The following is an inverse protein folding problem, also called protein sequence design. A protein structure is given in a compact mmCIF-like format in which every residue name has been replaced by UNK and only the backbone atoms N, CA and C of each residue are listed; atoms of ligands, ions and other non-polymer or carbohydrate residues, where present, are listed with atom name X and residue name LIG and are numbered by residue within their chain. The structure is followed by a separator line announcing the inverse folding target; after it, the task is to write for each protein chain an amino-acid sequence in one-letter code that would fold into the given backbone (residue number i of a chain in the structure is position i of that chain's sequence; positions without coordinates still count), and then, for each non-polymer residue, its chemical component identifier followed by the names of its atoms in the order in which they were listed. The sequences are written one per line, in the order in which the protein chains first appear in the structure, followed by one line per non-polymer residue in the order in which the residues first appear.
data_IF_205680068557
#
_entry.id   IF_205680068557
#
_cell.length_a   1.000
_cell.length_b   1.000
_cell.length_c   1.000
_cell.angle_alpha   90.00
_cell.angle_beta   90.00
_cell.angle_gamma   90.00
#
_symmetry.space_group_name_H-M   'P 1'
#
loop_
_entity.id
_entity.type
_entity.pdbx_description
1 polymer ?
#
# COMPACT_ATOMS: atom_id res chain seq x y z
N UNK A 1 -39.15 17.17 -3.97
CA UNK A 1 -38.31 16.08 -4.88
C UNK A 1 -36.92 16.69 -4.87
N UNK A 2 -36.08 16.28 -4.28
CA UNK A 2 -34.77 18.12 -4.50
C UNK A 2 -34.51 17.49 -6.15
N UNK A 3 -34.08 19.11 -6.08
CA UNK A 3 -34.14 19.19 -7.94
C UNK A 3 -32.76 17.98 -7.84
N UNK A 4 -33.02 17.25 -8.75
CA UNK A 4 -31.94 16.18 -9.78
C UNK A 4 -31.13 17.26 -10.72
N UNK A 5 -29.85 17.52 -10.28
CA UNK A 5 -29.01 18.39 -11.23
C UNK A 5 -28.21 17.30 -11.88
N UNK A 6 -27.92 17.87 -13.50
CA UNK A 6 -26.93 16.90 -14.14
C UNK A 6 -25.64 17.92 -14.72
N UNK A 7 -24.93 17.93 -13.80
CA UNK A 7 -23.88 18.72 -14.47
C UNK A 7 -23.20 18.03 -15.57
N UNK A 8 -22.84 19.16 -16.60
CA UNK A 8 -22.24 18.23 -17.86
C UNK A 8 -20.98 17.60 -17.22
N UNK A 9 -20.63 16.56 -17.45
CA UNK A 9 -19.03 15.81 -17.29
C UNK A 9 -18.60 15.09 -17.96
N UNK A 10 -17.17 14.99 -18.17
CA UNK A 10 -16.69 14.06 -18.78
C UNK A 10 -15.47 13.24 -18.00
N UNK A 11 -15.26 12.29 -18.03
CA UNK A 11 -14.88 11.23 -17.35
C UNK A 11 -13.45 10.82 -18.21
N UNK A 12 -12.35 11.48 -17.52
CA UNK A 12 -10.66 10.97 -18.45
C UNK A 12 -10.27 9.52 -17.58
N UNK A 13 -9.69 8.44 -17.86
CA UNK A 13 -9.41 7.55 -17.56
C UNK A 13 -7.73 7.77 -18.04
N UNK A 14 -6.61 8.21 -16.95
CA UNK A 14 -5.58 7.88 -17.21
C UNK A 14 -4.68 6.64 -16.90
N UNK A 15 -4.16 5.82 -18.34
CA UNK A 15 -4.04 4.95 -17.37
C UNK A 15 -1.65 4.77 -17.64
N UNK A 16 -1.22 3.75 -16.50
CA UNK A 16 0.04 3.55 -17.08
C UNK A 16 0.42 2.85 -18.01
N UNK A 17 2.04 2.58 -18.54
CA UNK A 17 2.50 1.95 -19.65
C UNK A 17 1.95 0.60 -19.52
N UNK A 18 1.85 -0.22 -19.00
CA UNK A 18 1.43 -1.80 -18.70
C UNK A 18 -0.30 -1.86 -18.98
N UNK A 19 -1.09 -0.99 -18.35
CA UNK A 19 -2.17 -0.96 -18.12
C UNK A 19 -3.10 -0.49 -19.66
N UNK A 20 -2.24 0.20 -20.01
CA UNK A 20 -2.39 0.52 -21.60
C UNK A 20 -2.17 0.45 -22.89
N UNK A 21 -1.06 -0.45 -22.59
CA UNK A 21 -0.76 -1.43 -23.35
C UNK A 21 -1.28 -2.86 -23.93
N UNK A 22 -2.73 -3.66 -22.74
CA UNK A 22 -3.18 -4.22 -22.70
C UNK A 22 -4.20 -4.13 -23.56
N UNK A 23 -4.56 -3.39 -24.41
CA UNK A 23 -4.97 -2.98 -25.62
C UNK A 23 -6.87 -2.94 -25.62
N UNK A 24 -6.99 -3.08 -24.18
CA UNK A 24 -8.65 -2.82 -23.83
C UNK A 24 -9.03 -1.53 -23.47
N UNK A 25 -8.29 -0.21 -23.63
CA UNK A 25 -8.25 0.58 -23.78
C UNK A 25 -9.74 1.29 -24.22
N UNK A 26 -10.28 1.00 -25.25
CA UNK A 26 -11.70 1.05 -26.31
C UNK A 26 -12.75 1.01 -25.63
N UNK A 27 -12.24 -0.83 -24.79
CA UNK A 27 -13.53 -1.22 -24.64
C UNK A 27 -13.44 -0.47 -23.20
N UNK A 28 -13.09 -0.33 -22.72
CA UNK A 28 -12.96 0.12 -21.39
C UNK A 28 -13.62 2.04 -21.16
N UNK A 29 -13.13 2.58 -22.42
CA UNK A 29 -13.87 3.33 -22.55
C UNK A 29 -15.53 3.63 -22.83
N UNK A 30 -15.76 2.77 -23.80
CA UNK A 30 -17.27 2.27 -23.54
C UNK A 30 -18.27 1.61 -22.45
N UNK A 31 -16.86 0.45 -21.67
CA UNK A 31 -18.04 0.31 -20.49
C UNK A 31 -18.04 1.46 -19.77
N UNK A 32 -17.63 2.14 -19.23
CA UNK A 32 -17.40 3.81 -18.29
C UNK A 32 -18.20 4.60 -19.47
N UNK A 33 -18.67 4.87 -20.43
CA UNK A 33 -19.78 6.03 -20.99
C UNK A 33 -20.85 5.35 -20.39
N UNK A 34 -21.13 4.50 -19.20
CA UNK A 34 -22.49 4.13 -18.77
C UNK A 34 -22.61 5.82 -17.64
N UNK A 35 -21.51 6.52 -17.36
CA UNK A 35 -21.42 7.20 -16.11
C UNK A 35 -21.06 8.75 -17.33
N UNK A 36 -20.08 8.56 -17.81
CA UNK A 36 -19.88 9.94 -18.71
C UNK A 36 -19.30 9.16 -19.99
N UNK A 37 -19.65 10.49 -21.04
CA UNK A 37 -18.41 10.80 -21.80
C UNK A 37 -17.01 10.21 -21.66
N UNK A 38 -16.64 9.51 -22.19
CA UNK A 38 -14.96 8.64 -21.48
C UNK A 38 -13.98 8.90 -22.05
N UNK A 39 -12.83 9.56 -22.28
CA UNK A 39 -11.68 9.56 -22.85
C UNK A 39 -10.65 8.41 -22.15
N UNK A 40 -9.80 7.17 -22.73
CA UNK A 40 -8.64 6.55 -22.07
C UNK A 40 -7.48 7.19 -22.53
N UNK A 41 -6.78 7.43 -21.69
CA UNK A 41 -5.33 8.12 -22.43
C UNK A 41 -4.21 7.49 -21.75
N UNK A 42 -3.26 7.25 -22.38
CA UNK A 42 -1.88 6.81 -21.70
C UNK A 42 -1.19 7.80 -20.86
N UNK A 43 -0.99 7.76 -19.48
CA UNK A 43 -0.15 8.42 -18.60
C UNK A 43 1.15 8.91 -19.60
N UNK A 44 1.81 10.46 -19.62
CA UNK A 44 3.21 10.40 -19.92
C UNK A 44 4.21 9.63 -19.40
N UNK A 45 5.20 8.87 -19.88
CA UNK A 45 6.53 8.04 -18.92
C UNK A 45 6.74 8.50 -18.04
N UNK A 46 7.09 8.36 -16.44
CA UNK A 46 7.03 8.49 -15.07
C UNK A 46 5.85 9.72 -14.81
N UNK A 47 4.49 9.75 -15.27
CA UNK A 47 3.97 10.71 -14.90
C UNK A 47 3.08 9.89 -13.63
N UNK A 48 3.29 10.78 -12.64
CA UNK A 48 2.40 10.47 -11.47
C UNK A 48 0.70 10.36 -11.76
N UNK A 49 0.44 11.06 -12.63
CA UNK A 49 -1.27 10.61 -12.51
C UNK A 49 -1.59 9.29 -13.46
N UNK A 50 -0.59 8.58 -13.38
CA UNK A 50 -1.04 7.05 -13.75
C UNK A 50 -2.29 6.49 -12.98
N UNK A 51 -2.90 5.49 -13.47
CA UNK A 51 -4.12 4.84 -12.98
C UNK A 51 -5.24 5.99 -12.01
N UNK A 52 -5.58 7.17 -13.02
CA UNK A 52 -6.55 8.01 -12.41
C UNK A 52 -7.62 8.07 -12.94
N UNK A 53 -8.88 8.20 -11.97
CA UNK A 53 -10.01 8.54 -12.98
C UNK A 53 -10.40 9.87 -12.69
N UNK A 54 -10.40 10.75 -13.92
CA UNK A 54 -10.76 12.20 -13.55
C UNK A 54 -11.98 12.67 -14.22
N UNK A 55 -12.56 13.12 -13.42
CA UNK A 55 -14.29 13.71 -13.64
C UNK A 55 -13.73 15.59 -14.18
N UNK A 56 -14.44 15.67 -15.19
CA UNK A 56 -14.03 17.40 -15.63
C UNK A 56 -15.58 17.66 -15.63
N UNK A 57 -15.91 18.67 -14.74
CA UNK A 57 -17.34 19.00 -14.38
C UNK A 57 -16.99 20.38 -15.12
N UNK A 58 -17.75 21.24 -16.65
CA UNK A 58 -18.10 22.14 -16.98
C UNK A 58 -17.69 23.17 -15.95
N UNK A 59 -17.25 24.80 -16.37
CA UNK A 59 -17.25 25.94 -15.82
C UNK A 59 -18.80 26.62 -15.11
N UNK A 60 -19.79 25.89 -15.63
CA UNK A 60 -21.09 26.28 -15.26
C UNK A 60 -21.21 25.76 -13.89
N UNK A 61 -20.67 25.26 -13.69
CA UNK A 61 -20.45 24.04 -12.13
C UNK A 61 -19.84 24.83 -11.17
N UNK A 62 -19.25 25.92 -11.51
CA UNK A 62 -17.85 26.61 -10.38
C UNK A 62 -18.37 28.00 -10.52
N UNK A 63 -19.60 28.50 -10.68
CA UNK A 63 -19.99 30.15 -10.22
C UNK A 63 -19.71 30.07 -8.60
N UNK A 64 -19.58 31.18 -8.19
CA UNK A 64 -19.49 31.61 -7.12
C UNK A 64 -20.70 31.87 -6.45
N UNK A 65 -21.62 32.28 -7.58
CA UNK A 65 -23.18 32.43 -7.56
C UNK A 65 -24.06 30.71 -7.42
N UNK A 66 -23.19 29.64 -7.83
CA UNK A 66 -23.48 28.38 -7.64
C UNK A 66 -23.62 27.88 -6.38
N UNK A 67 -22.37 28.12 -5.42
CA UNK A 67 -22.27 27.43 -4.33
C UNK A 67 -22.59 28.71 -3.10
N UNK A 68 -22.81 29.68 -3.47
CA UNK A 68 -24.02 30.21 -2.65
C UNK A 68 -25.47 30.22 -2.38
N UNK A 69 -25.42 29.62 -3.44
CA UNK A 69 -27.18 28.50 -3.32
C UNK A 69 -27.19 27.17 -2.31
N UNK A 70 -27.41 27.04 -0.83
CA UNK A 70 -27.27 25.90 0.05
C UNK A 70 -27.70 24.69 -1.25
N UNK A 71 -29.16 25.20 -1.64
CA UNK A 71 -29.86 23.97 -2.94
C UNK A 71 -28.96 22.83 -3.60
N UNK A 72 -28.23 24.21 -4.45
CA UNK A 72 -27.27 23.53 -5.58
C UNK A 72 -26.11 22.86 -4.66
N UNK A 73 -25.45 23.46 -3.73
CA UNK A 73 -24.75 22.95 -2.95
C UNK A 73 -24.21 21.56 -2.69
N UNK A 74 -25.75 21.15 -2.20
CA UNK A 74 -26.17 19.54 -1.91
C UNK A 74 -26.70 18.83 -2.63
N UNK A 75 -27.76 19.86 -3.53
CA UNK A 75 -27.98 18.75 -4.97
C UNK A 75 -26.43 18.20 -5.64
N UNK A 76 -25.34 19.03 -5.69
CA UNK A 76 -23.98 18.64 -6.09
C UNK A 76 -23.16 17.50 -5.33
N UNK A 77 -23.42 17.50 -4.27
CA UNK A 77 -22.42 16.80 -3.03
C UNK A 77 -23.61 15.29 -3.68
N UNK A 78 -24.76 15.46 -3.61
CA UNK A 78 -25.49 14.07 -3.93
C UNK A 78 -25.50 12.96 -5.21
N UNK A 79 -25.50 14.24 -5.91
CA UNK A 79 -25.00 13.80 -7.46
C UNK A 79 -23.52 12.93 -7.68
N UNK A 80 -22.68 13.89 -7.18
CA UNK A 80 -21.28 13.38 -7.04
C UNK A 80 -21.33 12.22 -6.32
N UNK A 81 -21.92 11.93 -5.21
CA UNK A 81 -21.97 10.75 -3.83
C UNK A 81 -22.15 9.69 -5.09
N UNK A 82 -23.47 10.01 -5.70
CA UNK A 82 -23.93 8.70 -6.49
C UNK A 82 -23.02 8.28 -7.85
N UNK A 83 -22.54 9.32 -8.40
CA UNK A 83 -21.38 9.15 -9.77
C UNK A 83 -20.78 8.71 -8.87
N UNK A 84 -19.28 8.70 -7.99
CA UNK A 84 -18.91 7.79 -7.46
C UNK A 84 -18.90 6.53 -6.77
N UNK A 85 -20.59 6.30 -6.55
CA UNK A 85 -20.59 4.87 -6.51
C UNK A 85 -20.50 4.02 -7.14
N UNK A 86 -21.71 4.24 -8.39
CA UNK A 86 -21.18 3.79 -10.09
C UNK A 86 -20.20 3.54 -10.83
N UNK A 87 -19.17 4.36 -10.22
CA UNK A 87 -17.89 4.48 -11.18
C UNK A 87 -16.87 3.75 -10.48
N UNK A 88 -17.01 3.59 -8.94
CA UNK A 88 -16.31 2.36 -8.25
C UNK A 88 -17.15 1.05 -8.86
N UNK A 89 -18.75 1.06 -9.16
CA UNK A 89 -19.01 -0.64 -9.10
C UNK A 89 -18.47 -0.78 -10.48
N UNK A 90 -18.62 0.25 -11.44
CA UNK A 90 -17.59 -0.57 -12.85
C UNK A 90 -16.34 -0.52 -12.74
N UNK A 91 -15.34 0.09 -11.96
CA UNK A 91 -14.04 -0.56 -11.60
C UNK A 91 -14.16 -1.88 -10.79
N UNK A 92 -14.77 -1.90 -10.21
CA UNK A 92 -14.76 -3.57 -9.65
C UNK A 92 -15.16 -4.39 -10.38
N UNK A 93 -16.15 -4.17 -11.62
CA UNK A 93 -16.42 -5.04 -12.59
C UNK A 93 -15.23 -5.21 -13.29
N UNK A 94 -14.76 -4.04 -13.75
CA UNK A 94 -14.02 -4.18 -14.61
C UNK A 94 -12.78 -5.27 -14.45
N UNK A 95 -12.00 -4.59 -13.04
CA UNK A 95 -10.97 -5.41 -12.66
C UNK A 95 -11.62 -6.82 -12.32
N UNK A 96 -12.54 -7.38 -12.23
CA UNK A 96 -12.84 -8.54 -12.01
C UNK A 96 -13.18 -9.29 -13.24
N UNK A 97 -13.37 -8.58 -14.24
CA UNK A 97 -13.66 -10.04 -15.85
C UNK A 97 -12.09 -9.23 -16.20
N UNK A 98 -11.17 -8.74 -16.13
CA UNK A 98 -9.71 -8.63 -16.08
C UNK A 98 -9.18 -10.20 -15.32
N UNK A 99 -9.66 -10.10 -14.56
CA UNK A 99 -8.63 -11.20 -13.17
C UNK A 99 -9.63 -12.41 -13.56
N UNK A 100 -10.95 -12.51 -14.32
CA UNK A 100 -10.87 -13.87 -14.51
C UNK A 100 -10.87 -14.41 -15.99
N UNK A 101 -10.22 -13.22 -17.00
CA UNK A 101 -9.42 -13.57 -18.04
C UNK A 101 -7.95 -13.34 -18.05
N UNK A 102 -7.31 -13.84 -16.85
CA UNK A 102 -6.03 -13.52 -16.16
C UNK A 102 -5.20 -12.35 -16.69
N UNK A 103 -5.82 -11.55 -16.60
CA UNK A 103 -5.08 -10.38 -16.91
C UNK A 103 -4.88 -9.55 -15.26
N UNK A 104 -3.93 -8.77 -15.48
CA UNK A 104 -3.93 -7.57 -13.84
C UNK A 104 -4.68 -6.85 -14.18
N UNK A 105 -5.49 -6.73 -12.77
CA UNK A 105 -6.24 -5.69 -12.62
C UNK A 105 -5.50 -4.47 -12.72
N UNK A 106 -6.51 -3.45 -12.89
CA UNK A 106 -5.99 -1.68 -12.61
C UNK A 106 -6.35 -1.08 -11.97
N UNK A 107 -4.61 -0.18 -10.91
CA UNK A 107 -5.05 -0.14 -9.79
C UNK A 107 -5.01 1.38 -9.61
N UNK A 108 -6.26 1.73 -9.62
CA UNK A 108 -6.88 3.12 -9.61
C UNK A 108 -6.50 3.73 -8.10
N UNK A 109 -5.45 4.48 -8.24
CA UNK A 109 -4.88 4.96 -7.28
C UNK A 109 -5.75 6.11 -6.51
N UNK A 110 -6.36 7.08 -8.01
CA UNK A 110 -6.43 8.85 -7.41
C UNK A 110 -8.12 9.01 -7.99
N UNK A 111 -9.12 9.42 -7.70
CA UNK A 111 -10.18 9.98 -8.15
C UNK A 111 -9.93 11.36 -8.30
N UNK A 112 -10.05 12.12 -9.31
CA UNK A 112 -9.72 13.48 -9.60
C UNK A 112 -10.91 14.05 -9.67
N UNK A 113 -11.36 15.01 -9.42
CA UNK A 113 -12.43 15.94 -9.63
C UNK A 113 -12.03 17.51 -10.31
N UNK A 114 -12.51 17.85 -11.32
CA UNK A 114 -11.99 19.18 -11.89
C UNK A 114 -12.98 19.88 -11.96
N UNK A 115 -12.94 21.56 -11.43
CA UNK A 115 -14.53 22.00 -11.75
C UNK A 115 -13.39 23.29 -12.86
N UNK A 116 -14.21 23.48 -14.19
CA UNK A 116 -13.57 24.35 -15.61
C UNK A 116 -12.20 24.47 -15.29
N UNK A 117 -11.76 25.78 -15.15
CA UNK A 117 -10.41 26.08 -14.92
C UNK A 117 -9.97 26.43 -13.86
N UNK A 118 -10.76 25.98 -13.03
CA UNK A 118 -10.04 26.07 -10.81
C UNK A 118 -9.30 24.76 -10.95
N UNK A 119 -9.21 24.75 -9.38
CA UNK A 119 -7.90 23.64 -9.09
C UNK A 119 -8.62 21.82 -9.34
N UNK A 120 -7.73 21.01 -9.72
CA UNK A 120 -8.15 19.94 -9.63
C UNK A 120 -8.01 19.30 -7.97
N UNK A 121 -9.24 18.54 -7.66
CA UNK A 121 -9.26 18.10 -6.04
C UNK A 121 -9.14 16.25 -6.52
N UNK A 122 -8.03 16.32 -5.82
CA UNK A 122 -7.22 14.64 -5.92
C UNK A 122 -8.09 13.90 -4.55
N UNK A 123 -8.48 12.89 -4.95
CA UNK A 123 -9.14 11.97 -3.81
C UNK A 123 -7.97 10.37 -3.39
N UNK A 124 -7.56 10.26 -2.30
CA UNK A 124 -6.97 9.09 -2.58
C UNK A 124 -7.98 7.47 -2.71
N UNK A 125 -8.09 6.62 -3.58
CA UNK A 125 -8.85 6.09 -3.67
C UNK A 125 -8.26 4.48 -2.86
N UNK A 126 -9.32 4.05 -2.49
CA UNK A 126 -8.43 2.37 -1.52
C UNK A 126 -8.82 1.56 -2.44
N UNK A 127 -7.99 0.41 -2.68
CA UNK A 127 -8.66 -0.65 -3.45
C UNK A 127 -9.23 -0.32 -4.94
N UNK A 128 -8.98 0.34 -5.83
CA UNK A 128 -9.81 1.10 -6.67
C UNK A 128 -10.96 1.55 -6.37
N UNK A 129 -11.21 1.61 -5.15
CA UNK A 129 -12.96 2.20 -5.36
C UNK A 129 -12.89 3.79 -4.77
N UNK A 130 -13.30 4.80 -4.99
CA UNK A 130 -13.55 5.99 -4.63
C UNK A 130 -14.43 5.56 -2.94
N UNK A 131 -13.89 6.46 -1.85
CA UNK A 131 -14.27 6.49 -0.60
C UNK A 131 -15.80 6.73 -0.59
N UNK A 132 -16.54 6.26 0.67
CA UNK A 132 -17.86 6.75 0.28
C UNK A 132 -17.87 8.38 0.90
N UNK A 133 -17.39 8.66 1.52
CA UNK A 133 -16.92 10.09 1.94
C UNK A 133 -16.37 11.47 1.30
N UNK A 134 -16.17 10.56 -0.55
CA UNK A 134 -15.11 11.61 -1.04
C UNK A 134 -16.65 12.38 -1.63
N UNK A 135 -17.40 12.71 -1.58
CA UNK A 135 -18.32 13.50 -2.15
C UNK A 135 -18.80 14.92 -0.96
N UNK A 136 -18.23 14.33 0.08
CA UNK A 136 -18.31 15.16 1.35
C UNK A 136 -16.84 16.43 1.18
N UNK A 137 -15.88 15.32 0.60
CA UNK A 137 -14.38 16.48 1.11
C UNK A 137 -14.44 17.04 -0.32
N UNK A 138 -14.78 16.76 -1.29
CA UNK A 138 -15.25 17.80 -2.62
C UNK A 138 -16.02 19.09 -2.08
N UNK A 139 -16.93 18.86 -1.49
CA UNK A 139 -18.04 19.44 -1.20
C UNK A 139 -17.46 20.54 -0.16
N UNK A 140 -16.52 20.08 0.89
CA UNK A 140 -15.97 20.79 1.82
C UNK A 140 -14.82 21.86 0.92
N UNK A 141 -13.58 20.89 -0.12
CA UNK A 141 -13.03 22.14 -0.54
C UNK A 141 -13.33 23.15 -1.01
N UNK A 142 -14.45 22.87 -1.90
CA UNK A 142 -15.08 23.77 -2.31
C UNK A 142 -15.59 24.92 -1.63
N UNK A 143 -16.51 24.82 -0.41
CA UNK A 143 -16.54 25.67 0.33
C UNK A 143 -15.45 26.44 1.07
N UNK A 144 -13.67 25.78 1.30
CA UNK A 144 -12.66 26.26 1.27
C UNK A 144 -12.23 27.39 0.69
N UNK A 145 -11.99 26.85 -1.20
CA UNK A 145 -11.95 27.93 -1.74
C UNK A 145 -12.55 29.12 -2.11
N UNK A 146 -14.11 28.81 -2.01
CA UNK A 146 -14.89 30.34 -2.33
C UNK A 146 -14.45 30.78 -0.90
N UNK A 147 -14.92 30.44 0.22
CA UNK A 147 -14.30 30.73 1.67
C UNK A 147 -12.33 31.74 1.55
N UNK A 148 -11.99 31.53 0.28
CA UNK A 148 -10.41 31.95 0.57
C UNK A 148 -9.71 31.61 1.68
N UNK A 149 -9.81 30.20 2.33
CA UNK A 149 -9.05 29.88 3.19
C UNK A 149 -7.70 29.17 2.77
N UNK A 150 -7.63 28.98 1.73
CA UNK A 150 -6.08 28.88 0.74
C UNK A 150 -5.41 30.19 0.44
N UNK A 151 -5.82 31.56 0.85
CA UNK A 151 -5.22 32.61 0.60
C UNK A 151 -5.68 33.21 -0.74
N UNK A 152 -4.50 33.81 -1.25
CA UNK A 152 -5.12 34.85 -2.66
C UNK A 152 -4.45 34.06 -3.49
N UNK A 153 -3.48 33.27 -3.33
CA UNK A 153 -2.77 32.88 -4.54
C UNK A 153 -3.52 31.74 -5.21
N UNK A 154 -3.37 31.73 -6.74
CA UNK A 154 -3.91 30.55 -7.52
C UNK A 154 -3.30 29.07 -6.91
N UNK A 155 -4.84 28.52 -6.90
CA UNK A 155 -4.24 27.03 -6.51
C UNK A 155 -4.18 26.02 -7.65
N UNK A 156 -3.19 24.97 -7.84
CA UNK A 156 -3.33 24.38 -9.04
C UNK A 156 -3.91 22.92 -8.67
N UNK A 157 -3.56 22.43 -7.46
CA UNK A 157 -4.23 21.17 -6.98
C UNK A 157 -4.84 21.09 -5.37
N UNK A 158 -5.57 20.39 -5.21
CA UNK A 158 -5.69 20.03 -3.45
C UNK A 158 -5.54 18.62 -3.38
N UNK A 159 -4.94 17.47 -2.68
CA UNK A 159 -4.49 16.06 -2.44
C UNK A 159 -5.33 15.88 -1.08
N UNK A 160 -6.19 15.16 -0.78
CA UNK A 160 -6.74 14.23 -0.36
C UNK A 160 -6.86 12.59 0.20
N UNK A 161 -5.90 12.12 1.09
CA UNK A 161 -5.00 13.12 2.23
C UNK A 161 -3.90 13.45 1.66
N UNK A 162 -3.18 14.57 2.01
CA UNK A 162 -1.59 15.13 1.78
C UNK A 162 -0.72 13.66 2.14
N UNK A 163 -0.06 13.35 1.10
CA UNK A 163 1.29 12.53 0.96
C UNK A 163 1.51 12.50 1.73
N UNK A 164 2.53 13.37 2.97
CA UNK A 164 2.85 12.96 4.52
C UNK A 164 2.30 12.58 5.33
N UNK A 165 1.03 12.79 5.07
CA UNK A 165 0.08 11.97 6.25
C UNK A 165 -0.04 10.43 5.94
N UNK A 166 -0.08 9.96 4.31
CA UNK A 166 -0.28 8.82 4.10
C UNK A 166 0.98 8.07 4.53
N UNK A 167 2.28 8.77 4.30
CA UNK A 167 3.48 8.16 4.89
C UNK A 167 3.02 8.24 5.99
N UNK A 168 3.31 9.28 6.96
CA UNK A 168 3.12 9.01 8.58
C UNK A 168 1.82 7.94 8.84
N UNK A 169 0.46 7.50 8.46
CA UNK A 169 -0.08 6.38 8.81
C UNK A 169 0.15 5.21 7.95
N UNK A 170 0.79 4.98 7.20
CA UNK A 170 1.74 3.82 7.08
C UNK A 170 2.38 3.08 7.52
N UNK A 171 3.63 4.49 8.18
CA UNK A 171 4.58 4.10 9.35
C UNK A 171 3.93 3.71 10.53
N UNK A 172 3.02 4.60 11.08
CA UNK A 172 2.12 3.87 12.26
C UNK A 172 1.64 2.38 11.70
N UNK A 173 0.85 2.42 11.07
CA UNK A 173 0.28 1.02 11.09
C UNK A 173 1.35 -0.30 11.17
N UNK A 174 2.30 -0.22 10.36
CA UNK A 174 3.67 -1.12 10.09
C UNK A 174 3.93 -1.14 11.87
N UNK A 175 4.43 0.04 12.41
CA UNK A 175 4.74 -0.23 13.67
C UNK A 175 3.56 -0.80 14.54
N UNK A 176 2.20 -1.44 14.17
CA UNK A 176 1.30 -1.95 15.30
C UNK A 176 1.28 -2.64 14.68
N UNK A 177 1.40 -3.42 13.81
CA UNK A 177 1.73 -4.96 13.55
C UNK A 177 2.78 -5.59 14.02
N UNK A 178 3.90 -4.63 14.11
CA UNK A 178 4.97 -5.25 15.04
C UNK A 178 5.60 -5.28 15.78
N UNK A 179 4.37 -4.77 17.03
CA UNK A 179 3.97 -4.77 18.56
C UNK A 179 2.96 -5.66 18.83
N UNK A 180 2.10 -5.72 17.67
CA UNK A 180 1.28 -6.86 17.38
C UNK A 180 2.16 -8.40 17.78
N UNK A 181 2.51 -8.57 16.29
CA UNK A 181 3.72 -9.65 16.50
C UNK A 181 4.35 -10.29 17.91
N UNK A 182 5.30 -9.19 18.63
CA UNK A 182 5.90 -9.01 19.56
C UNK A 182 4.63 -9.71 20.87
N UNK A 183 4.02 -8.95 21.10
CA UNK A 183 2.77 -9.46 21.82
C UNK A 183 2.72 -10.75 22.07
N UNK A 184 2.20 -11.41 20.80
CA UNK A 184 1.62 -12.70 20.39
C UNK A 184 3.07 -13.78 20.33
N UNK A 185 4.32 -13.15 20.26
CA UNK A 185 5.14 -14.34 20.44
C UNK A 185 5.61 -13.93 21.93
N UNK A 186 5.55 -12.54 23.10
CA UNK A 186 5.36 -12.88 24.27
C UNK A 186 4.55 -13.68 25.16
N UNK A 187 3.54 -14.02 24.67
CA UNK A 187 2.26 -14.69 25.16
C UNK A 187 2.21 -16.17 24.64
N UNK A 188 2.91 -16.54 23.45
CA UNK A 188 3.13 -17.49 23.05
C UNK A 188 4.55 -18.23 23.51
N UNK A 189 5.50 -17.24 23.95
CA UNK A 189 6.78 -17.61 24.61
C UNK A 189 6.57 -19.12 25.31
N UNK A 190 7.21 -20.38 25.21
CA UNK A 190 7.41 -21.24 25.79
C UNK A 190 7.52 -20.94 27.34
N UNK A 191 6.96 -21.19 28.20
CA UNK A 191 7.62 -21.22 29.70
C UNK A 191 8.42 -22.52 29.88
N UNK A 192 10.23 -22.19 30.01
CA UNK A 192 10.94 -23.39 30.66
C UNK A 192 10.30 -23.51 31.62
N UNK A 193 9.68 -24.62 32.18
CA UNK A 193 9.78 -25.26 33.28
C UNK A 193 10.79 -26.25 33.91
N UNK A 194 11.25 -25.12 34.46
CA UNK A 194 13.13 -25.72 35.34
C UNK A 194 12.47 -26.97 35.90
N UNK A 195 12.48 -27.69 35.61
CA UNK A 195 12.77 -29.20 36.36
C UNK A 195 13.64 -29.41 37.10
N UNK A 196 13.85 -28.38 38.39
CA UNK A 196 14.23 -28.90 39.98
C UNK A 196 14.02 -30.57 40.21
N UNK A 197 15.18 -31.19 39.53
CA UNK A 197 15.33 -32.70 39.79
C UNK A 197 16.30 -32.73 40.96
N UNK A 198 15.55 -32.79 42.33
CA UNK A 198 16.08 -33.16 43.48
C UNK A 198 17.01 -34.14 43.48
N UNK A 199 18.31 -34.46 44.00
CA UNK A 199 19.11 -35.69 43.66
C UNK A 199 18.45 -36.70 44.36
N UNK A 200 17.91 -37.84 43.85
CA UNK A 200 17.91 -39.13 44.82
C UNK A 200 18.81 -39.81 45.24
N UNK A 201 19.54 -39.61 46.71
CA UNK A 201 20.61 -40.76 46.69
C UNK A 201 19.68 -41.92 46.89
N UNK A 202 20.01 -43.15 45.70
CA UNK A 202 19.87 -44.50 45.82
C UNK A 202 21.07 -45.18 46.66
N UNK A 203 20.11 -45.55 48.40
CA UNK A 203 21.16 -46.57 48.89
C UNK A 203 21.04 -48.21 47.76
N UNK A 204 21.87 -48.91 47.99
CA UNK A 204 21.91 -50.71 47.46
C UNK A 204 21.55 -51.67 48.44
N UNK A 205 20.61 -51.61 48.32
CA UNK A 205 20.25 -53.22 49.02
C UNK A 205 18.55 -53.49 48.81
N UNK A 206 18.35 -54.99 48.53
CA UNK A 206 18.70 -56.00 48.25
C UNK A 206 17.87 -56.64 47.21
N UNK A 207 17.88 -58.09 46.78
CA UNK A 207 17.15 -59.38 46.40
C UNK A 207 16.94 -59.25 45.28
N UNK A 208 17.15 -59.70 44.28
CA UNK A 208 16.52 -61.19 43.51
C UNK A 208 15.11 -60.98 42.65
N UNK A 209 15.55 -61.25 41.62
CA UNK A 209 14.46 -61.50 40.46
C UNK A 209 14.65 -61.17 39.21
N UNK A 210 14.76 -62.56 38.25
CA UNK A 210 14.01 -62.23 37.04
C UNK A 210 15.26 -62.47 35.81
N UNK A 211 15.49 -63.58 35.27
CA UNK A 211 15.97 -63.85 34.20
C UNK A 211 15.21 -63.50 32.89
N UNK A 212 16.43 -63.02 32.15
CA UNK A 212 16.15 -63.12 30.22
C UNK A 212 15.21 -62.55 29.83
N UNK A 213 15.53 -62.77 28.30
CA UNK A 213 14.77 -62.07 26.97
C UNK A 213 13.90 -61.23 26.95
N UNK A 214 13.97 -60.24 26.75
CA UNK A 214 13.36 -59.55 25.82
C UNK A 214 13.77 -58.29 25.30
N UNK A 215 14.64 -57.81 24.07
CA UNK A 215 14.45 -56.85 23.41
C UNK A 215 15.68 -55.81 23.10
N UNK A 216 16.00 -56.27 21.51
CA UNK A 216 16.05 -55.33 20.54
C UNK A 216 17.83 -54.61 20.65
N UNK A 217 18.83 -54.46 20.31
CA UNK A 217 20.04 -53.80 19.98
C UNK A 217 19.25 -52.58 19.99
N UNK A 218 19.97 -51.39 20.75
CA UNK A 218 19.88 -49.68 20.47
C UNK A 218 21.32 -50.32 21.01
N UNK A 219 21.88 -49.68 20.53
CA UNK A 219 23.68 -49.09 20.95
C UNK A 219 23.38 -47.86 21.36
N UNK A 220 23.76 -48.02 22.77
CA UNK A 220 24.51 -46.79 23.30
C UNK A 220 25.24 -46.36 22.98
N UNK A 221 25.04 -44.67 21.82
CA UNK A 221 25.89 -44.07 20.93
C UNK A 221 26.20 -43.31 22.77
N UNK A 222 27.92 -43.46 23.26
CA UNK A 222 28.21 -42.65 24.24
C UNK A 222 28.09 -40.94 23.66
N UNK A 223 27.94 -39.94 24.59
CA UNK A 223 27.97 -39.13 24.62
C UNK A 223 29.27 -38.53 23.98
N UNK A 224 28.96 -37.05 23.48
CA UNK A 224 30.27 -37.19 22.69
C UNK A 224 31.45 -36.30 22.64
N UNK A 225 32.36 -37.08 23.34
CA UNK A 225 33.87 -36.43 23.96
C UNK A 225 33.92 -35.03 23.74
N UNK A 226 34.46 -34.37 25.07
CA UNK A 226 34.90 -32.65 24.39
C UNK A 226 35.92 -32.56 22.86
N UNK A 227 36.41 -33.35 23.12
CA UNK A 227 37.42 -33.26 21.79
C UNK A 227 36.72 -33.75 20.12
N UNK A 228 35.84 -34.44 20.34
CA UNK A 228 34.43 -34.27 19.26
C UNK A 228 33.69 -33.33 19.08
N UNK A 229 33.61 -32.45 19.97
CA UNK A 229 32.99 -30.81 20.49
C UNK A 229 33.59 -30.12 20.04
N UNK A 230 34.98 -30.17 20.01
CA UNK A 230 35.68 -29.19 19.55
C UNK A 230 36.62 -29.34 18.19
N UNK A 231 36.73 -30.56 17.51
CA UNK A 231 36.28 -30.72 15.97
C UNK A 231 35.42 -30.49 15.45
N UNK A 232 34.22 -30.67 15.66
CA UNK A 232 33.19 -30.09 14.99
C UNK A 232 32.79 -29.04 15.06
N UNK A 233 33.15 -27.93 15.83
CA UNK A 233 33.19 -26.49 16.41
C UNK A 233 34.07 -25.84 15.43
N UNK A 234 35.89 -26.60 15.04
CA UNK A 234 36.24 -25.95 14.36
C UNK A 234 36.14 -26.24 12.66
N UNK A 235 35.44 -27.18 12.42
CA UNK A 235 34.99 -27.39 10.98
C UNK A 235 33.65 -26.64 10.58
N UNK A 236 33.01 -26.02 11.78
CA UNK A 236 32.24 -24.76 11.63
C UNK A 236 32.77 -23.96 11.07
N UNK A 237 34.20 -23.63 11.92
CA UNK A 237 35.00 -22.29 12.21
C UNK A 237 35.33 -22.11 10.12
N UNK A 238 35.85 -23.20 10.45
CA UNK A 238 36.78 -23.01 8.96
C UNK A 238 35.77 -23.08 7.69
N UNK A 239 34.13 -23.33 7.71
CA UNK A 239 33.54 -23.09 6.72
C UNK A 239 32.83 -22.11 6.73
N UNK A 240 32.58 -21.27 7.39
CA UNK A 240 32.27 -19.86 8.22
C UNK A 240 33.59 -18.86 7.46
N UNK A 241 35.07 -19.26 7.54
CA UNK A 241 35.73 -18.61 7.24
C UNK A 241 35.76 -18.79 5.35
N UNK A 242 35.50 -19.99 4.96
CA UNK A 242 35.33 -20.04 3.47
C UNK A 242 34.27 -19.62 3.08
N UNK A 243 33.03 -18.63 3.91
CA UNK A 243 32.32 -17.80 2.54
C UNK A 243 30.98 -18.87 2.40
N UNK A 244 31.08 -20.13 2.90
CA UNK A 244 29.70 -20.95 2.91
C UNK A 244 28.57 -20.50 3.41
N UNK A 245 27.30 -20.05 2.80
CA UNK A 245 26.19 -19.30 3.59
C UNK A 245 25.41 -20.71 3.93
N UNK A 246 25.29 -21.01 5.01
CA UNK A 246 24.21 -21.96 5.23
C UNK A 246 22.89 -22.69 4.20
N UNK A 247 22.75 -21.58 3.71
CA UNK A 247 21.15 -21.44 3.06
C UNK A 247 21.87 -22.60 1.49
N UNK A 248 22.79 -22.50 1.18
CA UNK A 248 23.30 -23.45 -0.20
C UNK A 248 23.39 -24.90 0.11
N UNK A 249 23.19 -25.80 1.70
CA UNK A 249 23.45 -27.12 2.21
C UNK A 249 21.77 -27.98 1.59
N UNK A 250 20.99 -27.03 1.31
CA UNK A 250 19.61 -27.44 1.36
C UNK A 250 19.29 -28.03 -0.20
N UNK A 251 20.11 -28.27 -1.49
CA UNK A 251 20.38 -28.52 -2.32
C UNK A 251 21.47 -29.36 -3.36
N UNK A 252 20.86 -30.41 -2.74
CA UNK A 252 21.56 -31.65 -3.92
C UNK A 252 21.75 -32.74 -3.33
N UNK A 253 21.01 -33.49 -3.74
CA UNK A 253 20.38 -34.84 -3.95
C UNK A 253 19.49 -35.35 -5.13
N UNK A 254 19.58 -35.18 -6.48
CA UNK A 254 19.67 -35.66 -7.64
C UNK A 254 20.32 -35.39 -9.11
N UNK A 255 21.06 -35.72 -9.34
CA UNK A 255 22.23 -35.65 -10.45
C UNK A 255 21.22 -35.60 -11.77
N UNK A 256 22.01 -35.12 -12.67
CA UNK A 256 21.16 -35.73 -13.82
C UNK A 256 20.87 -34.38 -15.11
N UNK A 257 21.13 -33.65 -15.56
CA UNK A 257 21.22 -33.31 -17.34
C UNK A 257 20.98 -32.41 -17.66
N UNK A 258 22.07 -31.69 -18.54
CA UNK A 258 22.44 -31.25 -20.24
C UNK A 258 22.10 -29.53 -20.26
N UNK A 259 23.15 -28.82 -20.43
CA UNK A 259 23.24 -27.54 -21.34
C UNK A 259 22.87 -26.52 -21.36
N UNK A 260 24.16 -25.98 -22.21
CA UNK A 260 24.42 -23.95 -21.92
C UNK A 260 23.86 -22.99 -21.98
N UNK A 261 23.77 -21.86 -21.15
CA UNK A 261 23.46 -20.96 -21.37
C UNK A 261 23.42 -19.64 -20.07
N UNK A 262 24.76 -19.39 -20.42
CA UNK A 262 25.09 -18.05 -19.85
C UNK A 262 24.45 -16.72 -19.10
N UNK A 263 24.09 -15.95 -18.53
CA UNK A 263 23.50 -15.34 -17.25
C UNK A 263 24.77 -14.69 -16.07
N UNK A 264 25.76 -13.95 -16.10
CA UNK A 264 26.47 -13.38 -15.70
C UNK A 264 25.34 -11.88 -15.23
N UNK A 265 25.15 -12.29 -13.96
CA UNK A 265 24.69 -10.85 -13.08
C UNK A 265 25.83 -10.42 -12.34
N UNK A 266 26.60 -9.19 -12.48
CA UNK A 266 27.36 -8.87 -11.63
C UNK A 266 26.39 -7.70 -10.74
N UNK A 267 26.47 -8.14 -9.35
CA UNK A 267 26.04 -7.57 -8.36
C UNK A 267 27.00 -6.44 -8.04
N UNK A 268 26.67 -5.06 -8.67
CA UNK A 268 27.12 -4.06 -8.08
C UNK A 268 26.92 -3.79 -6.74
N UNK A 269 27.81 -3.29 -5.53
CA UNK A 269 27.82 -3.22 -4.34
C UNK A 269 26.89 -2.14 -3.78
N UNK A 270 26.25 -2.41 -2.93
CA UNK A 270 24.86 -1.42 -1.82
C UNK A 270 26.10 -0.55 -1.79
N UNK A 271 26.42 0.36 -2.04
CA UNK A 271 27.10 1.84 -1.26
C UNK A 271 25.54 2.25 -0.49
N UNK A 272 26.27 2.66 0.91
CA UNK A 272 25.00 3.26 1.84
C UNK A 272 24.94 4.54 1.33
N UNK A 273 24.88 5.50 0.59
CA UNK A 273 24.46 6.79 0.11
C UNK A 273 23.46 7.31 1.11
N UNK A 274 23.88 7.77 2.30
CA UNK A 274 23.06 9.05 2.85
C UNK A 274 22.15 10.02 1.94
N UNK A 275 21.32 9.74 1.68
CA UNK A 275 20.02 10.73 1.04
C UNK A 275 20.29 11.58 2.11
N UNK A 276 20.09 12.63 1.87
CA UNK A 276 19.18 13.88 2.80
C UNK A 276 18.09 13.43 2.45
N UNK A 277 17.64 13.63 3.60
CA UNK A 277 15.87 13.85 4.12
C UNK A 277 15.67 15.30 3.85
N UNK A 278 15.91 15.42 2.30
CA UNK A 278 14.38 16.64 2.14
C UNK A 278 13.22 15.85 1.70
N UNK A 279 12.49 16.04 2.34
CA UNK A 279 11.24 15.85 3.03
C UNK A 279 10.58 16.21 1.51
N UNK A 280 9.58 15.88 0.82
CA UNK A 280 8.98 15.50 -0.74
C UNK A 280 7.88 16.97 0.04
N UNK A 281 8.14 18.31 0.17
CA UNK A 281 7.17 19.27 0.68
C UNK A 281 6.67 19.30 -0.75
N UNK A 282 6.52 19.17 -1.89
CA UNK A 282 5.88 19.12 -3.25
C UNK A 282 4.35 18.48 -3.13
N UNK A 283 4.53 17.33 -2.32
CA UNK A 283 3.81 16.28 -2.00
C UNK A 283 3.00 15.54 -3.59
N UNK A 284 4.36 14.79 -3.89
CA UNK A 284 4.07 14.11 -5.52
C UNK A 284 4.33 13.02 -5.27
N UNK A 285 5.54 12.74 -3.89
CA UNK A 285 5.78 11.35 -3.90
C UNK A 285 4.70 10.04 -3.72
N UNK A 286 3.67 10.13 -3.33
CA UNK A 286 2.45 9.16 -3.16
C UNK A 286 1.95 8.27 -4.44
N UNK A 287 2.08 8.80 -5.14
CA UNK A 287 1.50 8.55 -6.54
C UNK A 287 1.85 7.17 -6.59
N UNK A 288 2.65 6.06 -6.66
CA UNK A 288 3.12 5.26 -7.14
C UNK A 288 2.78 3.83 -6.39
N UNK A 289 2.39 4.14 -5.58
CA UNK A 289 2.20 2.56 -4.74
C UNK A 289 0.49 1.93 -4.13
N UNK A 290 -0.13 1.10 -5.13
CA UNK A 290 -1.59 0.64 -4.60
C UNK A 290 -1.44 -0.46 -3.45
N UNK A 291 0.01 -0.99 -3.16
CA UNK A 291 0.10 -1.64 -2.54
C UNK A 291 0.09 -1.41 -0.44
N UNK A 292 0.55 -0.28 -0.55
CA UNK A 292 0.98 0.56 0.71
C UNK A 292 -0.72 1.09 1.70
N UNK A 293 -1.58 1.46 1.04
CA UNK A 293 -2.40 2.75 1.92
C UNK A 293 -2.82 1.75 3.20
N UNK A 294 -2.79 2.04 4.30
CA UNK A 294 -3.59 1.72 5.66
C UNK A 294 -5.16 1.25 5.38
N UNK A 295 -5.44 -0.30 6.19
CA UNK A 295 -7.01 0.04 6.30
C UNK A 295 -8.36 0.81 6.71
N UNK A 296 -7.45 1.68 7.68
CA UNK A 296 -8.12 2.83 7.84
C UNK A 296 -7.18 4.56 7.29
N UNK A 297 -7.55 5.01 6.68
CA UNK A 297 -6.87 6.63 5.75
C UNK A 297 -7.75 7.42 6.41
N UNK A 298 -6.81 8.73 7.51
CA UNK A 298 -7.35 9.77 7.81
C UNK A 298 -7.21 10.46 6.29
N UNK A 299 -8.25 11.18 6.34
CA UNK A 299 -8.85 12.22 5.10
C UNK A 299 -8.40 13.96 5.92
N UNK A 300 -8.17 13.82 6.94
CA UNK A 300 -8.45 15.45 7.38
C UNK A 300 -7.01 16.02 7.03
N UNK A 301 -5.65 16.22 7.10
CA UNK A 301 -4.99 16.27 6.39
C UNK A 301 -5.00 16.62 4.71
N UNK A 302 -4.95 17.90 3.96
CA UNK A 302 -4.75 17.79 2.56
C UNK A 302 -3.29 18.26 2.75
N UNK A 303 -2.70 18.22 1.09
CA UNK A 303 -1.57 18.64 0.43
C UNK A 303 -2.40 19.76 -0.03
N UNK A 304 -2.46 21.13 -0.08
CA UNK A 304 -2.97 21.88 -1.12
C UNK A 304 -1.20 22.61 -1.95
N UNK A 305 -1.44 22.57 -3.23
CA UNK A 305 -0.27 22.75 -4.33
C UNK A 305 -0.65 23.98 -5.04
N UNK A 306 0.24 25.33 -4.56
CA UNK A 306 -0.02 26.26 -5.99
C UNK A 306 0.78 25.84 -6.71
N UNK A 307 0.02 27.55 -7.94
CA UNK A 307 0.68 26.92 -9.08
C UNK A 307 1.89 27.76 -9.39
N UNK A 308 2.80 28.48 -8.36
CA UNK A 308 3.62 28.83 -8.19
C UNK A 308 5.00 27.42 -7.69
N UNK A 309 4.45 26.13 -7.09
CA UNK A 309 5.00 24.93 -7.15
C UNK A 309 5.27 25.11 -5.50
N UNK A 310 4.59 25.74 -4.77
CA UNK A 310 4.45 25.76 -3.53
C UNK A 310 3.52 24.73 -2.70
N UNK A 311 3.86 24.16 -1.67
CA UNK A 311 2.20 23.86 -1.46
C UNK A 311 2.56 23.73 0.20
N UNK A 312 1.53 23.65 0.63
CA UNK A 312 0.96 23.86 2.28
C UNK A 312 -0.05 22.22 2.86
N UNK A 313 1.02 22.16 3.64
CA UNK A 313 -0.29 21.05 4.81
C UNK A 313 -1.77 21.73 5.43
N UNK A 314 -3.15 21.37 5.31
CA UNK A 314 -3.95 21.87 5.54
C UNK A 314 -4.57 21.05 6.06
N UNK A 315 -5.15 21.25 7.37
CA UNK A 315 -5.98 20.99 8.04
C UNK A 315 -7.74 21.08 7.88
N UNK A 316 -8.20 20.05 7.20
CA UNK A 316 -9.51 20.50 6.69
C UNK A 316 -10.95 20.73 7.62
N UNK A 317 -10.57 20.33 9.04
CA UNK A 317 -11.34 20.44 10.21
C UNK A 317 -11.50 21.82 10.78
N UNK A 318 -10.35 21.80 10.71
CA UNK A 318 -9.43 23.21 11.46
C UNK A 318 -10.40 24.52 10.69
N UNK A 319 -9.69 24.20 9.26
CA UNK A 319 -9.79 25.37 8.63
C UNK A 319 -8.56 26.00 7.92
N UNK A 320 -7.24 25.41 8.46
CA UNK A 320 -5.65 26.19 9.11
C UNK A 320 -4.65 25.34 8.08
N UNK A 321 -3.82 26.22 8.30
CA UNK A 321 -2.71 25.64 7.43
C UNK A 321 -1.97 25.58 8.61
N UNK A 322 -1.40 24.02 8.41
CA UNK A 322 -0.48 23.53 9.20
C UNK A 322 1.39 23.78 8.84
N UNK A 323 1.60 24.07 9.82
CA UNK A 323 3.14 24.72 9.91
C UNK A 323 3.75 24.01 10.59
N UNK A 324 4.42 23.36 9.52
CA UNK A 324 6.09 22.01 10.14
C UNK A 324 6.80 22.93 10.93
#
# INVERSE_FOLDING_TARGET
MPASIHPPVQLHIVLDEDSYQGGDSVEMARRFTAVAPTDVVRAAKGSQRANVLRFDLGDDVVTAEADDDPLWRDALTTWLDEEFAETSALVARENDARKNNGEQPVPFAWAEVKFGAGPVIAIRMKDSAIPPEAAGFVARARQLLVGGAFGADDIAAIRIPACASIEAQRADAHRAEYLEAQQYEAEHRPVLQEVDRYSEEVDLATGEGWTDELQGSQSKRDAPTDSELAEAVAEAEAALRQGVDPSDIAAEDRAADVDAGDFAVDVEAVEAGGASDDVDTSGEGCALEGGGVPEHLDYRVWNVAYADGTSVRFDSVLGEALID
#
